data_IF_115185647722
#
_entry.id   IF_115185647722
#
_cell.length_a   1.000
_cell.length_b   1.000
_cell.length_c   1.000
_cell.angle_alpha   90.00
_cell.angle_beta   90.00
_cell.angle_gamma   90.00
#
_symmetry.space_group_name_H-M   'P 1'
#
loop_
_entity.id
_entity.type
_entity.pdbx_description
1 polymer ?
#
# COMPACT_ATOMS: atom_id res chain seq x y z
N UNK A 1 -10.33 -39.33 20.31
CA UNK A 1 -10.34 -38.55 20.69
C UNK A 1 -9.48 -37.18 19.83
N UNK A 2 -9.80 -37.13 18.87
CA UNK A 2 -9.15 -36.29 17.89
C UNK A 2 -9.53 -35.10 17.18
N UNK A 3 -10.57 -35.30 16.70
CA UNK A 3 -11.23 -34.41 15.51
C UNK A 3 -11.70 -33.05 16.38
N UNK A 4 -11.70 -32.84 17.61
CA UNK A 4 -12.34 -31.63 18.10
C UNK A 4 -11.06 -30.42 17.70
N UNK A 5 -9.71 -30.87 18.45
CA UNK A 5 -8.50 -30.09 18.47
C UNK A 5 -8.43 -29.57 17.16
N UNK A 6 -8.34 -29.53 16.24
CA UNK A 6 -8.41 -29.56 14.90
C UNK A 6 -9.37 -28.31 14.30
N UNK A 7 -10.03 -28.51 14.60
CA UNK A 7 -11.41 -27.67 14.22
C UNK A 7 -11.48 -26.23 14.90
N UNK A 8 -11.03 -26.28 16.12
CA UNK A 8 -10.67 -25.18 16.80
C UNK A 8 -9.62 -24.63 16.38
N UNK A 9 -8.44 -25.10 16.28
CA UNK A 9 -7.28 -24.50 15.77
C UNK A 9 -7.67 -23.33 14.28
N UNK A 10 -8.22 -24.36 13.43
CA UNK A 10 -8.56 -23.71 12.10
C UNK A 10 -9.10 -22.55 12.21
N UNK A 11 -10.22 -22.84 13.15
CA UNK A 11 -11.24 -22.00 13.55
C UNK A 11 -10.58 -20.41 13.87
N UNK A 12 -9.74 -20.29 14.98
CA UNK A 12 -8.99 -19.72 15.33
C UNK A 12 -7.91 -19.18 14.39
N UNK A 13 -7.01 -19.88 13.38
CA UNK A 13 -6.35 -19.26 12.37
C UNK A 13 -7.12 -18.51 11.80
N UNK A 14 -8.08 -18.90 11.28
CA UNK A 14 -9.26 -18.04 10.22
C UNK A 14 -9.90 -16.58 10.90
N UNK A 15 -9.75 -16.64 12.60
CA UNK A 15 -10.20 -15.66 13.44
C UNK A 15 -8.72 -14.25 12.66
N UNK A 16 -7.46 -15.08 13.47
CA UNK A 16 -6.41 -14.15 13.17
C UNK A 16 -6.27 -13.58 11.79
N UNK A 17 -6.31 -13.97 10.66
CA UNK A 17 -6.15 -13.42 9.43
C UNK A 17 -7.11 -12.71 8.85
N UNK A 18 -8.46 -12.75 9.48
CA UNK A 18 -9.68 -11.85 9.72
C UNK A 18 -9.01 -10.59 10.35
N UNK A 19 -8.59 -10.31 11.50
CA UNK A 19 -7.97 -9.51 11.91
C UNK A 19 -6.85 -9.14 11.39
N UNK A 20 -6.01 -9.61 10.97
CA UNK A 20 -4.74 -9.13 9.79
C UNK A 20 -5.57 -8.28 8.98
N UNK A 21 -6.76 -9.11 7.85
CA UNK A 21 -6.78 -8.12 7.00
C UNK A 21 -7.98 -6.60 6.77
N UNK A 22 -8.87 -6.92 8.13
CA UNK A 22 -9.70 -6.24 7.97
C UNK A 22 -8.49 -4.99 9.17
N UNK A 23 -7.61 -5.03 10.12
CA UNK A 23 -6.75 -4.28 10.63
C UNK A 23 -6.20 -3.46 10.05
N UNK A 24 -6.41 -3.50 8.25
CA UNK A 24 -5.14 -2.97 7.74
C UNK A 24 -6.31 -1.61 7.43
N UNK A 25 -7.61 -2.08 6.91
CA UNK A 25 -8.81 -0.31 7.05
C UNK A 25 -8.78 0.03 8.64
N UNK A 26 -8.79 -0.73 9.51
CA UNK A 26 -8.98 0.43 11.20
C UNK A 26 -7.72 0.83 11.05
N UNK A 27 -5.76 0.68 11.02
CA UNK A 27 -4.90 1.04 10.76
C UNK A 27 -4.91 2.32 9.73
N UNK A 28 -5.10 2.27 8.84
CA UNK A 28 -5.45 3.07 7.73
C UNK A 28 -6.23 4.16 8.43
N UNK A 29 -7.55 4.09 8.54
CA UNK A 29 -9.06 4.97 9.33
C UNK A 29 -7.80 5.68 10.50
N UNK A 30 -7.50 5.21 11.11
CA UNK A 30 -6.69 6.16 12.26
C UNK A 30 -5.63 6.77 11.90
N UNK A 31 -4.81 6.20 10.99
CA UNK A 31 -3.75 7.20 10.24
C UNK A 31 -4.04 8.33 9.96
N UNK A 32 -5.23 8.06 8.92
CA UNK A 32 -5.69 9.40 7.92
C UNK A 32 -6.47 10.40 8.64
N UNK A 33 -7.04 9.53 9.90
CA UNK A 33 -8.12 10.47 10.67
C UNK A 33 -7.03 11.93 11.06
N UNK A 34 -5.49 11.30 11.49
CA UNK A 34 -4.89 12.48 11.88
C UNK A 34 -4.01 13.07 10.85
N UNK A 35 -4.33 12.78 9.42
CA UNK A 35 -4.22 13.11 8.52
C UNK A 35 -5.37 14.43 7.84
N UNK A 36 -6.01 14.26 7.91
CA UNK A 36 -7.26 14.53 7.74
C UNK A 36 -7.50 16.11 8.55
N UNK A 37 -6.77 15.97 9.77
CA UNK A 37 -7.03 16.98 10.80
C UNK A 37 -5.91 17.79 10.52
N UNK A 38 -4.92 17.42 10.36
CA UNK A 38 -3.54 18.28 9.81
C UNK A 38 -2.93 18.59 8.90
N UNK A 39 -3.03 17.82 7.74
CA UNK A 39 -2.61 18.17 6.51
C UNK A 39 -3.09 19.35 5.86
N UNK A 40 -4.01 19.68 5.83
CA UNK A 40 -5.01 21.38 4.80
C UNK A 40 -3.80 22.52 5.00
N UNK A 41 -3.09 23.00 4.60
CA UNK A 41 -2.13 23.85 4.16
C UNK A 41 -0.97 23.54 5.39
N UNK A 42 -0.72 22.35 5.30
CA UNK A 42 0.86 22.31 6.55
C UNK A 42 1.55 22.79 5.46
N UNK A 43 1.99 22.11 4.19
CA UNK A 43 2.37 22.27 2.99
C UNK A 43 3.66 24.00 3.23
N UNK A 44 2.15 24.88 3.40
CA UNK A 44 2.49 25.86 3.44
C UNK A 44 2.98 26.87 4.61
N UNK A 45 2.52 26.35 5.81
CA UNK A 45 2.84 26.47 6.88
C UNK A 45 4.11 25.71 7.55
N UNK A 46 4.89 24.51 6.84
CA UNK A 46 6.33 24.44 7.10
C UNK A 46 7.21 24.73 5.54
N UNK A 47 6.74 25.86 5.05
CA UNK A 47 7.41 26.02 3.80
C UNK A 47 8.79 27.11 4.27
N UNK A 48 8.79 27.67 4.97
CA UNK A 48 10.23 28.14 5.55
C UNK A 48 10.98 27.34 6.09
N UNK A 49 10.74 26.22 6.94
CA UNK A 49 11.37 25.26 7.30
C UNK A 49 11.48 24.42 6.01
N UNK A 50 10.60 23.78 5.02
CA UNK A 50 11.46 22.90 4.19
C UNK A 50 12.23 23.76 3.34
N UNK A 51 12.37 25.18 2.74
CA UNK A 51 13.12 25.33 2.12
C UNK A 51 14.61 25.68 2.68
N UNK A 52 14.66 25.91 4.52
CA UNK A 52 16.07 26.00 4.79
C UNK A 52 16.42 24.60 4.97
N UNK A 53 15.63 23.42 5.16
CA UNK A 53 16.45 22.43 5.43
C UNK A 53 16.75 21.47 3.92
N UNK A 54 15.52 21.94 2.78
CA UNK A 54 16.08 21.24 1.69
C UNK A 54 16.61 22.37 0.47
N UNK A 55 17.17 23.25 0.38
CA UNK A 55 17.51 24.39 -0.32
C UNK A 55 18.15 23.79 -1.93
N UNK A 56 17.84 22.61 -2.05
CA UNK A 56 18.51 22.02 -3.47
C UNK A 56 17.06 21.36 -4.45
N UNK A 57 15.70 21.65 -3.11
CA UNK A 57 14.57 21.37 -3.97
C UNK A 57 13.97 22.48 -4.80
N UNK A 58 13.52 23.00 -6.12
CA UNK A 58 13.33 24.65 -6.64
C UNK A 58 11.79 24.70 -5.68
N UNK A 59 11.53 25.78 -5.78
CA UNK A 59 10.55 26.32 -4.88
C UNK A 59 9.08 26.09 -5.49
N UNK A 60 8.80 25.84 -7.29
CA UNK A 60 7.87 25.25 -7.59
C UNK A 60 7.54 23.69 -6.80
N UNK A 61 8.47 23.17 -6.94
CA UNK A 61 8.08 21.72 -5.88
C UNK A 61 6.69 21.80 -4.66
N UNK A 62 7.31 23.09 -4.02
CA UNK A 62 6.58 23.31 -2.72
C UNK A 62 5.19 24.23 -3.27
N UNK A 63 5.03 24.48 -3.75
CA UNK A 63 3.62 25.12 -4.37
C UNK A 63 3.11 24.04 -5.27
N UNK A 64 3.29 22.83 -5.38
CA UNK A 64 2.68 22.02 -5.87
C UNK A 64 2.38 20.83 -4.90
N UNK A 65 2.52 21.03 -3.49
CA UNK A 65 2.57 20.10 -2.03
C UNK A 65 1.64 21.08 -1.48
N UNK A 66 0.43 22.37 -1.44
CA UNK A 66 -0.22 22.76 -1.40
C UNK A 66 -1.33 22.18 -1.15
N UNK A 67 -2.17 21.47 -0.13
CA UNK A 67 -3.58 20.65 0.14
C UNK A 67 -4.66 21.36 0.08
N UNK A 68 -5.75 21.62 0.19
CA UNK A 68 -6.71 22.11 0.23
C UNK A 68 -7.68 20.84 1.26
N UNK A 69 -8.89 21.34 2.42
CA UNK A 69 -9.13 20.30 3.53
C UNK A 69 -9.97 19.39 2.79
N UNK A 70 -10.70 19.86 1.29
CA UNK A 70 -11.83 19.54 0.08
C UNK A 70 -11.00 18.51 -0.66
N UNK A 71 -9.26 18.65 -1.13
CA UNK A 71 -8.85 17.66 -1.92
C UNK A 71 -8.46 16.50 -0.97
N UNK A 72 -8.60 17.07 0.37
CA UNK A 72 -7.80 15.69 1.49
C UNK A 72 -9.01 15.41 1.63
N UNK A 73 -10.30 15.46 2.01
CA UNK A 73 -11.48 14.90 2.77
C UNK A 73 -11.69 13.81 1.02
N UNK A 74 -11.91 13.94 -0.18
CA UNK A 74 -11.95 13.48 -1.31
C UNK A 74 -11.15 12.84 -1.69
N UNK A 75 -9.98 13.03 -1.00
CA UNK A 75 -8.77 11.90 -1.34
C UNK A 75 -8.85 10.56 -0.37
N UNK A 76 -9.03 11.52 0.89
CA UNK A 76 -9.23 10.05 1.87
C UNK A 76 -10.57 9.49 1.75
N UNK A 77 -11.35 9.72 1.03
CA UNK A 77 -13.32 9.55 0.98
C UNK A 77 -12.57 8.00 -0.57
N UNK A 78 -11.82 8.52 -1.43
CA UNK A 78 -11.68 7.42 -2.24
C UNK A 78 -11.05 6.20 -2.06
N UNK A 79 -10.08 6.71 -0.96
CA UNK A 79 -8.95 6.12 -0.61
C UNK A 79 -9.37 4.75 0.60
N UNK A 80 -10.91 5.15 1.25
CA UNK A 80 -11.68 4.76 2.09
C UNK A 80 -12.05 3.13 1.05
N UNK A 81 -12.27 3.62 -0.15
CA UNK A 81 -12.97 2.52 -1.04
C UNK A 81 -11.75 1.82 -0.93
N UNK A 82 -10.61 1.85 -2.16
CA UNK A 82 -9.68 1.74 -1.94
C UNK A 82 -9.09 -0.07 -0.94
N UNK A 83 -9.06 0.97 -0.03
CA UNK A 83 -8.47 -0.03 1.19
C UNK A 83 -9.57 -0.88 1.89
N UNK A 84 -10.71 -0.26 1.62
CA UNK A 84 -11.81 -1.39 2.46
C UNK A 84 -12.28 -2.62 1.24
N UNK A 85 -11.83 -2.08 -0.17
CA UNK A 85 -11.53 -3.71 -0.94
C UNK A 85 -11.14 -4.22 -1.20
N UNK A 86 -9.55 -3.83 -0.74
CA UNK A 86 -8.57 -4.57 -0.48
C UNK A 86 -8.40 -5.34 0.96
N UNK A 87 -9.22 -4.57 2.03
CA UNK A 87 -9.35 -5.59 2.96
C UNK A 87 -9.88 -6.63 2.75
N UNK A 88 -11.61 -6.13 2.68
CA UNK A 88 -12.36 -6.97 2.10
C UNK A 88 -12.11 -8.40 1.23
N UNK A 89 -11.40 -8.12 -0.21
CA UNK A 89 -10.96 -9.56 -0.58
C UNK A 89 -9.44 -9.69 -0.06
N UNK A 90 -8.58 -9.40 0.90
CA UNK A 90 -7.68 -9.65 1.97
C UNK A 90 -9.06 -11.57 2.51
N UNK A 91 -9.69 -10.53 3.79
CA UNK A 91 -10.54 -11.07 4.29
C UNK A 91 -11.15 -12.70 3.78
N UNK A 92 -11.60 -12.14 2.40
CA UNK A 92 -12.13 -13.66 1.20
C UNK A 92 -11.55 -14.47 1.38
N UNK A 93 -9.52 -14.04 0.82
CA UNK A 93 -8.73 -14.96 0.29
C UNK A 93 -7.77 -15.32 1.66
N UNK A 94 -7.92 -15.39 2.86
CA UNK A 94 -7.30 -15.33 4.19
C UNK A 94 -6.02 -14.84 3.78
N UNK A 95 -5.80 -13.42 3.25
CA UNK A 95 -4.53 -12.71 3.29
C UNK A 95 -3.72 -12.79 2.03
N UNK A 96 -4.17 -13.93 1.00
CA UNK A 96 -3.98 -14.38 -0.11
C UNK A 96 -4.19 -13.24 -1.44
N UNK A 97 -4.88 -12.48 -1.32
CA UNK A 97 -5.24 -11.74 -2.03
C UNK A 97 -3.74 -10.53 -2.73
N UNK A 98 -3.48 -10.28 -4.04
CA UNK A 98 -2.38 -9.88 -4.58
C UNK A 98 -2.59 -8.10 -4.26
N UNK A 99 -3.75 -7.63 -4.55
CA UNK A 99 -4.15 -6.54 -4.06
C UNK A 99 -4.27 -5.84 -2.75
N UNK A 100 -4.76 -7.27 -1.98
CA UNK A 100 -4.47 -6.94 -0.24
C UNK A 100 -2.87 -6.31 0.21
N UNK A 101 -2.16 -7.72 -0.50
CA UNK A 101 -0.45 -7.35 0.27
C UNK A 101 -0.32 -6.36 -0.59
N UNK A 102 -0.34 -5.90 -1.99
CA UNK A 102 0.20 -4.90 -2.61
C UNK A 102 -0.37 -3.50 -1.93
N UNK A 103 -1.60 -3.55 -1.20
CA UNK A 103 -1.90 -2.13 -0.06
C UNK A 103 -1.54 -2.10 0.71
N UNK A 104 -1.14 -3.50 1.54
CA UNK A 104 -0.51 -3.45 2.75
C UNK A 104 0.92 -3.26 3.09
N UNK A 105 1.69 -3.78 1.87
CA UNK A 105 3.10 -3.24 1.53
C UNK A 105 2.77 -1.23 1.08
N UNK A 106 2.27 -1.13 0.35
CA UNK A 106 2.10 0.37 -0.03
C UNK A 106 1.66 1.36 1.18
N UNK A 107 0.83 0.86 2.23
CA UNK A 107 0.00 1.38 3.84
C UNK A 107 1.51 1.64 4.36
N UNK A 108 2.99 0.08 5.04
CA UNK A 108 3.66 0.38 5.13
C UNK A 108 4.76 1.15 4.66
N UNK A 109 5.01 1.64 3.49
CA UNK A 109 6.03 2.22 2.68
C UNK A 109 5.41 3.90 2.96
N UNK A 110 4.30 4.33 3.21
CA UNK A 110 3.42 5.52 3.26
C UNK A 110 3.76 6.52 4.49
N UNK A 111 4.45 5.20 5.31
CA UNK A 111 4.96 5.43 6.80
C UNK A 111 6.08 6.70 6.63
N UNK A 112 6.52 6.08 5.59
CA UNK A 112 8.47 6.76 5.13
C UNK A 112 8.36 8.12 4.85
N UNK A 113 7.59 8.73 4.27
CA UNK A 113 7.53 9.96 4.00
C UNK A 113 6.82 10.86 5.27
N UNK A 114 6.08 10.47 6.12
CA UNK A 114 5.99 11.13 7.53
C UNK A 114 7.03 11.44 7.96
N UNK A 115 7.82 9.97 8.68
CA UNK A 115 9.01 10.38 9.46
C UNK A 115 10.02 10.76 8.77
N UNK A 116 10.29 11.55 7.55
CA UNK A 116 10.83 11.87 6.63
C UNK A 116 10.66 13.47 7.10
N UNK A 117 9.23 13.59 7.10
CA UNK A 117 8.88 14.78 7.14
C UNK A 117 9.18 15.50 8.41
N UNK A 118 8.69 15.13 9.68
CA UNK A 118 9.08 15.15 11.24
C UNK A 118 10.55 15.50 11.11
N UNK A 119 11.47 14.42 10.95
CA UNK A 119 12.82 14.48 10.80
C UNK A 119 13.38 15.93 10.28
N UNK A 120 12.88 15.92 9.27
CA UNK A 120 13.29 17.81 7.97
C UNK A 120 13.13 18.90 8.74
N UNK A 121 11.65 18.66 9.29
CA UNK A 121 10.86 20.10 9.75
C UNK A 121 10.99 20.00 11.56
N UNK A 122 12.21 18.84 11.91
CA UNK A 122 11.21 18.70 13.40
C UNK A 122 9.94 19.81 13.98
N UNK A 123 9.24 19.04 13.77
CA UNK A 123 7.76 19.68 14.19
C UNK A 123 6.91 18.89 14.08
N UNK A 124 5.88 19.18 14.60
CA UNK A 124 4.55 18.08 14.10
C UNK A 124 4.23 18.24 12.57
N UNK A 125 4.27 17.29 11.82
CA UNK A 125 3.65 16.92 10.66
C UNK A 125 2.63 15.63 10.36
N UNK A 126 1.56 15.37 9.31
CA UNK A 126 0.82 15.03 9.21
C UNK A 126 1.18 13.60 9.65
N UNK A 127 1.03 12.77 9.93
CA UNK A 127 1.10 11.47 9.92
C UNK A 127 2.23 11.25 11.28
N UNK A 128 2.63 12.27 11.89
CA UNK A 128 3.72 12.04 12.63
C UNK A 128 3.58 10.79 14.31
N UNK A 129 2.68 11.36 14.49
CA UNK A 129 1.93 10.58 16.08
C UNK A 129 1.48 9.02 15.23
N UNK A 130 0.36 8.54 14.23
CA UNK A 130 0.31 7.73 13.85
C UNK A 130 1.03 6.64 13.32
N UNK A 131 2.44 7.52 11.88
CA UNK A 131 2.92 6.22 11.43
C UNK A 131 3.93 5.61 11.89
N UNK A 132 4.67 6.42 13.29
CA UNK A 132 5.35 5.12 14.16
C UNK A 132 4.86 4.55 14.97
N UNK A 133 3.64 4.64 15.51
CA UNK A 133 2.38 4.34 16.89
C UNK A 133 1.57 2.93 16.02
N UNK A 134 1.10 3.25 14.75
CA UNK A 134 -0.19 2.69 14.19
C UNK A 134 0.68 1.89 12.97
N UNK A 135 0.97 2.99 11.76
CA UNK A 135 1.00 2.24 10.77
C UNK A 135 2.07 1.05 10.25
N UNK A 136 3.71 1.52 11.03
CA UNK A 136 4.66 1.29 10.84
C UNK A 136 4.60 -0.49 11.80
N UNK A 137 4.33 -0.55 12.95
CA UNK A 137 3.96 -1.61 14.13
C UNK A 137 2.64 -2.51 13.77
N UNK A 138 2.20 -1.84 12.70
CA UNK A 138 0.53 -2.77 12.31
C UNK A 138 1.41 -3.26 10.99
N UNK A 139 1.78 -2.55 9.93
CA UNK A 139 2.54 -3.29 8.99
C UNK A 139 3.56 -4.68 9.23
N UNK A 140 4.86 -4.43 9.77
CA UNK A 140 5.35 -5.49 10.70
C UNK A 140 5.12 -6.63 11.59
N UNK A 141 3.63 -6.13 12.22
CA UNK A 141 3.03 -7.07 12.26
C UNK A 141 2.33 -8.23 11.74
N UNK A 142 1.43 -7.39 11.07
CA UNK A 142 0.45 -7.85 9.49
C UNK A 142 1.37 -9.37 8.71
N UNK A 143 2.06 -8.75 8.33
CA UNK A 143 3.35 -9.14 7.56
C UNK A 143 3.74 -10.92 8.51
N UNK A 144 4.61 -10.30 9.49
CA UNK A 144 4.65 -11.20 10.28
C UNK A 144 3.54 -12.24 10.89
N UNK A 145 2.63 -12.51 10.67
CA UNK A 145 1.30 -13.22 10.57
C UNK A 145 1.11 -13.62 9.60
N UNK A 146 0.98 -12.97 8.60
CA UNK A 146 1.02 -14.10 6.83
C UNK A 146 1.80 -15.02 6.53
N UNK A 147 3.48 -14.43 7.06
CA UNK A 147 4.67 -15.09 7.05
C UNK A 147 3.96 -16.69 8.07
N UNK A 148 3.79 -16.30 9.33
CA UNK A 148 3.83 -17.57 9.85
C UNK A 148 2.86 -18.43 9.50
N UNK A 149 1.46 -17.99 8.98
CA UNK A 149 0.20 -18.77 8.56
C UNK A 149 0.76 -19.65 6.89
N UNK A 150 2.14 -19.22 6.61
CA UNK A 150 2.81 -19.57 5.25
C UNK A 150 1.63 -19.09 3.82
N UNK A 151 1.46 -18.01 4.24
CA UNK A 151 0.26 -17.13 2.90
C UNK A 151 1.52 -17.05 2.32
N UNK A 152 1.29 -17.08 0.91
CA UNK A 152 2.18 -16.88 -0.57
C UNK A 152 2.13 -15.65 -0.50
N UNK A 153 3.68 -14.94 -0.58
CA UNK A 153 3.34 -13.26 -0.59
C UNK A 153 3.71 -13.87 -2.24
N UNK A 154 2.33 -12.60 -2.86
CA UNK A 154 2.37 -12.32 -4.36
C UNK A 154 3.87 -11.35 -4.98
N UNK A 155 4.74 -12.25 -4.97
CA UNK A 155 5.30 -11.78 -5.74
C UNK A 155 4.90 -11.16 -6.90
N UNK A 156 5.67 -9.64 -6.93
CA UNK A 156 4.68 -8.66 -8.20
C UNK A 156 5.52 -9.21 -9.69
N UNK A 157 4.71 -9.95 -10.09
CA UNK A 157 4.85 -10.39 -11.60
C UNK A 157 4.97 -9.27 -12.07
N UNK A 158 6.39 -9.28 -12.96
CA UNK A 158 6.24 -8.28 -13.80
C UNK A 158 5.60 -8.41 -14.71
N UNK A 159 5.17 -7.06 -15.23
CA UNK A 159 4.27 -7.32 -16.54
C UNK A 159 5.35 -7.96 -17.81
N UNK A 160 5.06 -9.24 -17.99
CA UNK A 160 5.70 -9.81 -19.15
C UNK A 160 4.89 -9.50 -20.26
N UNK A 161 5.53 -8.95 -21.17
CA UNK A 161 4.52 -8.09 -22.43
C UNK A 161 4.17 -9.13 -23.02
N UNK A 162 2.75 -8.62 -23.32
CA UNK A 162 1.51 -9.52 -23.82
C UNK A 162 2.09 -10.85 -24.79
N UNK A 163 2.14 -11.93 -24.79
CA UNK A 163 2.67 -12.89 -25.69
C UNK A 163 2.44 -12.89 -26.47
N UNK A 164 2.94 -11.88 -27.55
CA UNK A 164 2.63 -11.97 -29.25
C UNK A 164 2.65 -13.15 -29.79
N UNK A 165 1.41 -13.47 -30.01
CA UNK A 165 1.04 -14.41 -31.28
C UNK A 165 2.10 -14.24 -32.40
N UNK A 166 3.11 -15.05 -32.50
CA UNK A 166 3.89 -15.27 -33.82
C UNK A 166 3.25 -16.06 -34.99
N UNK A 167 2.45 -14.73 -35.72
CA UNK A 167 2.04 -15.29 -37.00
C UNK A 167 3.10 -16.23 -37.36
N UNK A 168 3.75 -17.15 -37.90
CA UNK A 168 4.65 -17.76 -39.20
C UNK A 168 4.11 -18.07 -40.13
N UNK A 169 4.34 -16.20 -40.53
CA UNK A 169 3.96 -16.71 -42.71
C UNK A 169 5.08 -17.59 -42.57
N UNK A 170 4.86 -18.78 -43.76
CA UNK A 170 5.63 -19.67 -44.34
C UNK A 170 6.02 -18.90 -45.69
N UNK A 171 6.84 -18.32 -46.15
CA UNK A 171 7.01 -18.19 -47.31
C UNK A 171 7.36 -19.87 -48.19
N UNK A 172 7.14 -20.26 -49.01
CA UNK A 172 7.17 -20.87 -49.95
C UNK A 172 7.79 -20.52 -51.48
N UNK A 173 8.86 -19.93 -51.43
CA UNK A 173 9.62 -20.30 -52.44
C UNK A 173 10.73 -21.56 -52.72
N UNK A 174 9.67 -22.43 -53.80
CA UNK A 174 10.20 -23.26 -54.84
C UNK A 174 10.20 -22.80 -56.21
N UNK A 175 10.92 -22.13 -56.50
CA UNK A 175 11.74 -21.80 -57.84
C UNK A 175 11.95 -23.20 -59.19
N UNK A 176 11.26 -23.44 -60.05
CA UNK A 176 11.85 -24.53 -61.28
C UNK A 176 13.12 -24.66 -61.46
N UNK A 177 13.41 -25.87 -61.40
CA UNK A 177 14.12 -26.35 -62.82
C UNK A 177 13.95 -27.56 -62.81
N UNK A 178 13.58 -27.74 -64.59
CA UNK A 178 14.32 -28.17 -65.35
C UNK A 178 14.71 -29.28 -65.39
N UNK A 179 14.55 -30.69 -66.05
CA UNK A 179 15.01 -31.60 -67.18
C UNK A 179 13.90 -32.24 -67.48
#
# INVERSE_FOLDING_TARGET
MTAETTTGADSRAGRLLRTVTWGLFAAWALHDAEELCTMAGWADRARPRLEQNLPWVPAAVWDRMSVSQEHATAAIGVMACVIGTAAARGAHTNGRSPLYQATLAGFGLHAVPHLASAVVTRGYTPGVLTAPTVVAPFALWAWRRLRRAEVPIATSSSAGPPAGRRVWWRHTTRGGAAR
#
